data_IF_988311697063
#
_entry.id   IF_988311697063
#
_cell.length_a   1.000
_cell.length_b   1.000
_cell.length_c   1.000
_cell.angle_alpha   90.00
_cell.angle_beta   90.00
_cell.angle_gamma   90.00
#
_symmetry.space_group_name_H-M   'P 1'
#
loop_
_entity.id
_entity.type
_entity.pdbx_description
1 polymer ?
#
# COMPACT_ATOMS: atom_id res chain seq x y z
N UNK A 1 -13.94 -21.79 -6.45
CA UNK A 1 -13.89 -21.83 -4.85
C UNK A 1 -13.25 -20.26 -5.03
N UNK A 2 -13.82 -19.35 -4.05
CA UNK A 2 -12.99 -18.05 -4.52
C UNK A 2 -12.42 -18.39 -2.73
N UNK A 3 -11.10 -18.03 -2.63
CA UNK A 3 -10.30 -18.19 -1.83
C UNK A 3 -10.27 -16.70 -0.94
N UNK A 4 -10.72 -16.68 -0.02
CA UNK A 4 -10.69 -15.32 0.75
C UNK A 4 -10.06 -14.81 1.83
N UNK A 5 -8.42 -15.45 1.27
CA UNK A 5 -7.72 -14.76 1.91
C UNK A 5 -7.74 -13.72 2.54
N UNK A 6 -8.14 -13.90 4.06
CA UNK A 6 -8.32 -12.84 4.86
C UNK A 6 -7.21 -11.52 4.87
N UNK A 7 -7.97 -10.43 4.44
CA UNK A 7 -7.06 -8.79 3.85
C UNK A 7 -6.91 -8.78 5.10
N UNK A 8 -5.43 -8.90 5.96
CA UNK A 8 -4.63 -7.92 6.50
C UNK A 8 -5.43 -6.77 6.74
N UNK A 9 -6.51 -5.70 7.51
CA UNK A 9 -6.28 -4.80 7.66
C UNK A 9 -5.23 -4.08 7.51
N UNK A 10 -5.27 -2.52 6.25
CA UNK A 10 -3.78 -2.03 6.60
C UNK A 10 -4.22 -0.86 7.30
N UNK A 11 -3.12 -0.52 7.89
CA UNK A 11 -2.98 0.76 9.04
C UNK A 11 -1.85 1.40 8.81
N UNK A 12 -1.84 2.54 9.34
CA UNK A 12 -0.59 3.71 9.37
C UNK A 12 0.13 3.07 10.09
N UNK A 13 1.71 3.27 9.73
CA UNK A 13 3.24 2.30 9.84
C UNK A 13 3.29 0.76 9.40
N UNK A 14 2.38 0.20 9.26
CA UNK A 14 2.13 -1.35 8.13
C UNK A 14 3.43 -1.25 7.09
N UNK A 15 4.51 -1.96 7.28
CA UNK A 15 5.25 -2.15 6.26
C UNK A 15 4.18 -3.83 5.39
N UNK A 16 4.07 -3.04 3.77
CA UNK A 16 3.92 -3.91 3.19
C UNK A 16 4.42 -4.12 1.57
N UNK A 17 3.73 -4.90 0.81
CA UNK A 17 4.51 -5.10 -1.12
C UNK A 17 3.16 -4.35 -1.64
N UNK A 18 4.30 -3.53 -2.52
CA UNK A 18 3.39 -3.05 -3.94
C UNK A 18 3.91 -3.84 -5.08
N UNK A 19 2.94 -4.10 -5.51
CA UNK A 19 3.13 -4.72 -7.02
C UNK A 19 3.37 -3.63 -8.08
N UNK A 20 4.07 -3.19 -8.85
CA UNK A 20 4.19 -2.47 -9.93
C UNK A 20 4.90 -2.89 -10.93
N UNK A 21 4.17 -2.82 -12.36
CA UNK A 21 4.18 -3.80 -12.97
C UNK A 21 4.78 -5.65 -12.57
N UNK A 22 5.87 -5.81 -12.90
CA UNK A 22 6.51 -6.99 -12.45
C UNK A 22 7.25 -7.14 -11.10
N UNK A 23 7.63 -5.66 -10.75
CA UNK A 23 8.30 -5.46 -9.60
C UNK A 23 7.20 -5.17 -8.35
N UNK A 24 8.44 -5.62 -6.97
CA UNK A 24 7.93 -6.07 -5.81
C UNK A 24 8.40 -4.72 -4.80
N UNK A 25 8.12 -4.29 -4.61
CA UNK A 25 8.29 -2.33 -3.90
C UNK A 25 8.04 -3.03 -2.12
N UNK A 26 8.97 -2.73 -1.45
CA UNK A 26 8.72 -2.59 0.47
C UNK A 26 8.23 -1.41 0.10
N UNK A 27 7.11 -1.25 0.82
CA UNK A 27 6.49 -0.06 1.34
C UNK A 27 6.12 -0.21 2.86
N UNK A 28 5.92 1.53 3.52
CA UNK A 28 5.54 1.43 4.56
C UNK A 28 4.11 2.35 4.36
N UNK A 29 2.77 2.29 5.14
CA UNK A 29 1.99 3.24 5.20
C UNK A 29 2.61 4.11 5.75
N UNK A 30 2.35 5.43 5.48
CA UNK A 30 2.77 6.65 6.60
C UNK A 30 1.39 7.46 6.49
N UNK A 31 0.30 7.14 5.30
CA UNK A 31 -1.37 8.22 6.05
C UNK A 31 -2.62 7.08 5.72
N UNK A 32 -3.62 7.30 6.05
CA UNK A 32 -4.71 6.81 5.54
C UNK A 32 -5.57 7.61 5.41
N UNK A 33 -5.49 7.84 4.06
CA UNK A 33 -6.38 8.79 3.45
C UNK A 33 -8.02 8.47 3.47
N UNK A 34 -8.85 7.10 4.06
CA UNK A 34 -10.54 7.11 4.31
C UNK A 34 -10.78 6.05 2.54
N UNK A 35 -12.17 6.50 2.66
CA UNK A 35 -12.44 5.91 1.56
C UNK A 35 -12.40 7.48 0.18
N UNK A 36 -11.37 7.58 -0.49
CA UNK A 36 -10.99 8.28 -1.50
C UNK A 36 -11.40 7.98 -2.59
N UNK A 37 -12.39 7.82 -3.61
CA UNK A 37 -12.35 7.51 -4.49
C UNK A 37 -13.44 7.32 -5.02
N UNK A 38 -14.29 6.95 -6.60
CA UNK A 38 -15.02 6.29 -7.15
C UNK A 38 -15.22 4.95 -6.63
N UNK A 39 -16.58 4.24 -5.50
CA UNK A 39 -16.42 3.55 -5.11
C UNK A 39 -16.77 2.92 -3.47
N UNK A 40 -16.19 4.25 -2.79
CA UNK A 40 -15.33 4.08 -1.90
C UNK A 40 -14.34 2.98 -1.41
N UNK A 41 -13.37 3.01 -2.33
CA UNK A 41 -12.13 2.51 -2.13
C UNK A 41 -11.24 3.34 -0.89
N UNK A 42 -10.82 2.78 -0.22
CA UNK A 42 -9.86 2.78 1.31
C UNK A 42 -8.34 2.93 0.13
N UNK A 43 -7.84 4.55 0.12
CA UNK A 43 -6.38 5.02 -0.33
C UNK A 43 -6.03 5.07 0.92
N UNK A 44 -4.73 4.91 0.54
CA UNK A 44 -3.80 5.17 2.14
C UNK A 44 -2.27 6.01 1.09
N UNK A 45 -1.42 6.86 2.12
CA UNK A 45 -0.10 7.13 1.20
C UNK A 45 0.72 5.85 1.33
N UNK A 46 1.80 5.66 0.87
CA UNK A 46 2.58 4.42 1.37
C UNK A 46 3.85 5.39 1.10
N UNK A 47 5.29 5.42 1.90
CA UNK A 47 6.58 5.44 1.46
C UNK A 47 7.35 4.33 1.09
N UNK A 48 8.63 4.32 0.17
CA UNK A 48 8.67 3.51 -0.22
C UNK A 48 10.19 3.45 0.75
N UNK A 49 10.61 2.00 1.24
CA UNK A 49 11.59 1.23 2.11
C UNK A 49 12.80 1.24 1.93
N UNK A 50 12.95 1.64 0.84
CA UNK A 50 14.61 0.79 0.03
C UNK A 50 14.70 2.24 -1.23
N UNK A 51 14.54 3.09 -1.15
CA UNK A 51 15.13 4.22 -2.08
C UNK A 51 16.35 4.60 -1.82
N UNK A 52 17.76 4.54 -2.07
CA UNK A 52 18.81 5.59 -2.21
C UNK A 52 19.02 6.53 -2.63
N UNK A 53 18.05 7.31 -3.05
CA UNK A 53 17.58 8.43 -3.26
C UNK A 53 17.18 8.87 -1.99
N UNK A 54 17.95 10.88 -1.80
CA UNK A 54 17.50 11.48 -0.89
C UNK A 54 16.37 11.83 -0.82
N UNK A 55 15.69 11.96 -2.02
CA UNK A 55 14.05 11.81 -1.03
C UNK A 55 13.50 11.02 -1.46
N UNK A 56 12.24 10.94 0.07
CA UNK A 56 11.74 9.47 0.10
C UNK A 56 10.76 9.63 -0.43
N UNK A 57 10.32 8.68 -1.83
CA UNK A 57 9.26 9.07 -2.98
C UNK A 57 7.91 8.30 -1.85
N UNK A 58 7.07 9.23 -1.88
CA UNK A 58 5.39 8.86 -1.43
C UNK A 58 4.49 8.83 -2.66
N UNK A 59 3.56 7.66 -2.57
CA UNK A 59 2.59 7.52 -3.06
C UNK A 59 1.22 7.01 -3.01
N UNK A 60 -0.01 7.94 -3.51
CA UNK A 60 -1.44 7.10 -2.91
C UNK A 60 -1.52 5.60 -3.68
N UNK A 61 -2.30 4.87 -2.88
CA UNK A 61 -2.30 3.40 -3.59
C UNK A 61 -4.12 3.22 -3.40
N UNK A 62 -4.25 2.31 -3.82
CA UNK A 62 -5.47 1.71 -3.07
C UNK A 62 -5.08 0.62 -1.80
N UNK A 63 -5.66 0.78 -0.39
CA UNK A 63 -5.32 0.00 0.75
C UNK A 63 -5.50 -1.63 0.28
N UNK A 64 -6.06 -1.98 -0.94
CA UNK A 64 -6.12 -3.34 -1.51
C UNK A 64 -5.35 -3.50 -2.73
N UNK A 65 -4.51 -3.03 -3.13
CA UNK A 65 -2.79 -2.90 -3.72
C UNK A 65 -2.04 -3.38 -3.16
N UNK A 66 -1.86 -3.66 -1.69
CA UNK A 66 -0.97 -3.65 -1.25
C UNK A 66 -1.04 -5.49 -0.62
N UNK A 67 -0.01 -6.07 -0.39
CA UNK A 67 -0.14 -7.43 0.42
C UNK A 67 1.15 -7.49 1.41
N UNK A 68 0.04 -8.12 2.30
CA UNK A 68 1.76 -8.94 3.36
C UNK A 68 2.94 -9.36 2.97
N UNK A 69 3.54 -9.65 3.79
CA UNK A 69 4.94 -10.41 3.60
C UNK A 69 4.79 -11.49 3.17
#
# INVERSE_FOLDING_TARGET
MKNSRKRTPVRVGDSRFLHVGTRRIRVRVIEDRGPIGVGGRRLVRVQRLNSETEEPLAFEVPAEDLSSS
#
